data_IF_168462411815
#
_entry.id   IF_168462411815
#
_cell.length_a   1.000
_cell.length_b   1.000
_cell.length_c   1.000
_cell.angle_alpha   90.00
_cell.angle_beta   90.00
_cell.angle_gamma   90.00
#
_symmetry.space_group_name_H-M   'P 1'
#
loop_
_entity.id
_entity.type
_entity.pdbx_description
1 polymer ?
#
# COMPACT_ATOMS: atom_id res chain seq x y z
N UNK A 1 -12.40 3.99 0.82
CA UNK A 1 -12.34 2.88 1.73
C UNK A 1 -12.12 3.05 2.85
N UNK A 2 -10.58 3.46 3.14
CA UNK A 2 -10.43 3.64 4.57
C UNK A 2 -11.22 4.29 5.42
N UNK A 3 -11.62 5.46 4.48
CA UNK A 3 -12.41 6.76 5.22
C UNK A 3 -13.70 5.85 6.19
N UNK A 4 -14.38 5.31 5.73
CA UNK A 4 -15.55 3.98 6.14
C UNK A 4 -14.99 3.20 6.98
N UNK A 5 -13.93 2.44 7.32
CA UNK A 5 -13.20 1.76 8.16
C UNK A 5 -12.77 2.69 9.54
N UNK A 6 -11.70 3.86 9.01
CA UNK A 6 -12.13 4.97 10.64
C UNK A 6 -12.99 6.04 10.94
N UNK A 7 -13.91 5.76 9.88
CA UNK A 7 -15.31 6.23 10.75
C UNK A 7 -15.42 5.58 11.99
N UNK A 8 -16.33 3.82 11.53
CA UNK A 8 -16.48 3.18 11.91
C UNK A 8 -15.63 2.98 13.81
N UNK A 9 -14.20 3.11 13.57
CA UNK A 9 -13.88 2.89 14.59
C UNK A 9 -13.04 4.40 15.10
N UNK A 10 -14.00 5.19 14.91
CA UNK A 10 -13.12 6.81 15.25
C UNK A 10 -13.54 7.01 17.06
N UNK A 11 -14.36 6.13 17.89
CA UNK A 11 -14.10 6.19 19.33
C UNK A 11 -13.45 4.91 19.64
N UNK A 12 -12.66 4.46 18.92
CA UNK A 12 -11.76 3.40 19.82
C UNK A 12 -10.55 3.45 18.63
N UNK A 13 -10.24 4.34 19.28
CA UNK A 13 -8.53 4.42 18.69
C UNK A 13 -7.22 3.24 18.55
N UNK A 14 -7.55 2.52 20.05
CA UNK A 14 -6.73 1.49 19.90
C UNK A 14 -7.02 0.21 18.74
N UNK A 15 -8.58 0.23 18.22
CA UNK A 15 -9.49 -1.14 17.40
C UNK A 15 -8.71 -0.23 16.16
N UNK A 16 -9.04 0.91 16.05
CA UNK A 16 -8.39 1.84 14.36
C UNK A 16 -7.08 1.10 14.70
N UNK A 17 -6.12 1.48 15.37
CA UNK A 17 -5.14 1.07 14.85
C UNK A 17 -4.45 -0.57 14.33
N UNK A 18 -5.48 -1.72 15.02
CA UNK A 18 -5.80 -3.12 14.47
C UNK A 18 -6.35 -2.87 13.25
N UNK A 19 -7.07 -2.13 12.62
CA UNK A 19 -8.29 -2.48 11.31
C UNK A 19 -7.13 -1.97 10.55
N UNK A 20 -6.05 -0.53 10.72
CA UNK A 20 -4.75 0.17 9.88
C UNK A 20 -4.11 -1.02 9.51
N UNK A 21 -3.14 -2.13 10.75
CA UNK A 21 -2.91 -2.82 10.53
C UNK A 21 -2.77 -4.02 9.53
N UNK A 22 -4.27 -4.72 9.37
CA UNK A 22 -5.36 -5.02 9.00
C UNK A 22 -5.14 -4.65 7.09
N UNK A 23 -5.31 -3.33 7.00
CA UNK A 23 -5.63 -3.05 5.49
C UNK A 23 -4.25 -3.08 4.94
N UNK A 24 -3.56 -2.18 5.92
CA UNK A 24 -1.74 -1.87 5.38
C UNK A 24 -1.33 -3.31 4.91
N UNK A 25 -1.53 -4.05 5.86
CA UNK A 25 -0.77 -5.45 5.10
C UNK A 25 -1.43 -6.27 4.41
N UNK A 26 -2.60 -5.96 3.82
CA UNK A 26 -4.03 -7.28 3.05
C UNK A 26 -3.74 -8.02 3.73
N UNK A 27 -4.40 -8.01 5.44
CA UNK A 27 -4.75 -9.08 6.23
C UNK A 27 -6.52 -9.30 5.84
N UNK A 28 -6.62 -10.65 5.50
CA UNK A 28 -8.23 -10.77 5.63
C UNK A 28 -8.99 -11.06 7.10
N UNK A 29 -9.70 -11.32 7.45
CA UNK A 29 -10.64 -12.17 8.70
C UNK A 29 -11.77 -12.47 7.88
N UNK A 30 -11.64 -14.15 8.49
CA UNK A 30 -12.24 -15.11 7.88
C UNK A 30 -12.24 -16.11 9.14
N UNK A 31 -14.09 -16.41 9.51
CA UNK A 31 -14.72 -17.04 10.58
C UNK A 31 -13.49 -16.65 12.13
N UNK A 32 -13.26 -15.13 12.09
CA UNK A 32 -13.16 -14.71 13.42
C UNK A 32 -11.32 -14.55 13.39
N UNK A 33 -11.13 -15.05 12.69
CA UNK A 33 -9.32 -15.85 12.27
C UNK A 33 -9.11 -14.46 11.10
N UNK A 34 -7.50 -14.34 11.53
CA UNK A 34 -6.70 -13.23 10.49
C UNK A 34 -5.93 -13.88 10.18
N UNK A 35 -5.92 -13.72 8.14
CA UNK A 35 -4.90 -14.47 7.59
C UNK A 35 -4.37 -13.40 6.33
N UNK A 36 -2.71 -13.68 6.11
CA UNK A 36 -1.94 -12.88 4.74
C UNK A 36 -2.55 -14.49 3.90
N UNK A 37 -3.31 -14.10 2.88
CA UNK A 37 -3.70 -15.02 2.26
C UNK A 37 -4.23 -16.52 2.59
N UNK A 38 -3.78 -17.40 2.31
CA UNK A 38 -3.54 -18.68 3.03
C UNK A 38 -3.10 -18.86 4.33
N UNK A 39 -2.21 -18.10 4.62
CA UNK A 39 -1.56 -18.14 6.52
C UNK A 39 -2.22 -17.83 7.11
N UNK A 40 -2.40 -18.57 8.03
CA UNK A 40 -3.42 -17.83 9.53
C UNK A 40 -2.18 -17.60 10.34
N UNK A 41 -2.36 -16.15 10.30
CA UNK A 41 -1.63 -14.88 11.31
C UNK A 41 -2.13 -14.58 12.72
N UNK A 42 -1.20 -14.88 14.54
CA UNK A 42 -1.71 -15.11 15.10
C UNK A 42 -2.19 -13.47 15.46
N UNK A 43 -3.05 -13.31 16.59
CA UNK A 43 -3.55 -11.93 16.84
C UNK A 43 -2.37 -11.60 18.05
N UNK A 44 -1.51 -12.48 18.69
CA UNK A 44 -0.54 -11.87 19.52
C UNK A 44 0.19 -11.31 18.16
N UNK A 45 0.64 -11.50 17.11
CA UNK A 45 1.24 -10.71 16.25
C UNK A 45 1.09 -9.46 15.83
N UNK A 46 -0.29 -9.28 15.20
CA UNK A 46 -0.84 -8.06 15.16
C UNK A 46 -0.93 -7.37 15.67
N UNK A 47 -0.97 -8.03 17.08
CA UNK A 47 -0.83 -7.02 18.38
C UNK A 47 0.20 -6.15 18.89
N UNK A 48 1.34 -6.80 18.81
CA UNK A 48 3.04 -6.76 18.56
C UNK A 48 2.89 -5.07 17.36
N UNK A 49 2.43 -5.37 16.42
CA UNK A 49 2.93 -4.63 15.25
C UNK A 49 1.79 -3.18 15.40
N UNK A 50 0.42 -3.30 15.93
CA UNK A 50 -0.62 -2.46 16.45
C UNK A 50 -0.07 -1.49 17.31
N UNK A 51 0.67 -2.11 18.47
CA UNK A 51 1.04 -1.35 19.59
C UNK A 51 -0.01 -1.84 20.77
N UNK A 52 -1.09 -2.85 21.00
CA UNK A 52 -2.23 -3.21 21.51
C UNK A 52 -1.80 -3.96 22.24
N UNK A 53 -3.18 -4.62 23.35
CA UNK A 53 -2.62 -5.92 23.75
C UNK A 53 -3.33 -6.97 23.14
N UNK A 54 -3.29 -8.26 22.80
CA UNK A 54 -4.31 -9.21 21.99
C UNK A 54 -5.34 -9.51 22.17
N UNK A 55 -6.02 -9.00 23.48
CA UNK A 55 -7.57 -8.82 23.38
C UNK A 55 -8.05 -7.67 22.62
N UNK A 56 -7.63 -6.74 21.98
CA UNK A 56 -8.36 -5.51 21.44
C UNK A 56 -7.68 -6.11 20.23
N UNK A 57 -7.08 -6.97 19.77
CA UNK A 57 -6.90 -7.53 18.60
C UNK A 57 -8.45 -8.52 18.52
N UNK A 58 -8.60 -9.49 19.30
CA UNK A 58 -9.73 -10.13 19.21
C UNK A 58 -11.20 -9.87 19.17
N UNK A 59 -11.09 -8.74 19.91
CA UNK A 59 -12.47 -8.06 20.10
C UNK A 59 -12.44 -7.06 18.88
N UNK A 60 -11.08 -6.70 18.35
CA UNK A 60 -11.68 -5.59 17.16
C UNK A 60 -12.14 -7.09 15.75
N UNK A 61 -11.58 -7.99 15.73
CA UNK A 61 -11.57 -8.87 14.97
C UNK A 61 -13.37 -9.45 15.53
N UNK A 62 -13.78 -9.55 16.55
CA UNK A 62 -15.21 -9.60 16.44
C UNK A 62 -15.94 -8.46 15.71
N UNK A 63 -15.94 -7.02 16.27
CA UNK A 63 -16.76 -6.50 15.82
C UNK A 63 -16.49 -6.14 13.98
N UNK A 64 -15.42 -6.54 13.60
CA UNK A 64 -15.37 -6.77 12.11
C UNK A 64 -16.09 -7.75 11.54
N UNK A 65 -16.30 -8.73 12.49
CA UNK A 65 -17.11 -10.21 11.99
C UNK A 65 -18.50 -9.72 12.30
N UNK A 66 -19.00 -9.31 13.32
CA UNK A 66 -20.09 -8.63 13.49
C UNK A 66 -21.28 -7.34 12.93
N UNK A 67 -20.24 -6.27 12.23
CA UNK A 67 -20.38 -5.78 11.10
C UNK A 67 -20.55 -6.46 9.60
N UNK A 68 -22.14 -6.41 9.32
CA UNK A 68 -22.17 -6.40 7.64
C UNK A 68 -20.97 -6.28 6.84
N UNK A 69 -20.76 -4.72 6.53
CA UNK A 69 -19.98 -4.23 5.77
C UNK A 69 -18.34 -4.23 6.26
N UNK A 70 -17.87 -4.29 7.16
CA UNK A 70 -16.43 -4.65 7.30
C UNK A 70 -16.12 -5.81 7.19
N UNK A 71 -17.17 -6.64 7.71
CA UNK A 71 -16.77 -8.31 7.42
C UNK A 71 -16.65 -8.44 6.04
N UNK A 72 -17.32 -7.45 5.21
CA UNK A 72 -17.70 -7.99 3.61
C UNK A 72 -16.19 -7.59 2.96
N UNK A 73 -15.73 -6.05 3.73
CA UNK A 73 -14.56 -5.42 3.48
C UNK A 73 -13.67 -6.20 3.55
N UNK A 74 -13.25 -6.94 4.82
CA UNK A 74 -12.07 -7.58 5.57
C UNK A 74 -11.76 -8.80 5.15
N UNK A 75 -13.09 -9.36 4.32
CA UNK A 75 -13.37 -10.83 4.19
C UNK A 75 -12.28 -11.04 2.63
N UNK A 76 -13.07 -9.71 1.60
CA UNK A 76 -12.02 -9.73 0.41
C UNK A 76 -10.68 -8.90 -0.04
N UNK A 77 -10.09 -8.47 1.34
CA UNK A 77 -8.53 -7.63 1.40
C UNK A 77 -7.73 -9.06 1.00
N UNK A 78 -6.88 -9.19 0.43
CA UNK A 78 -6.10 -10.13 0.32
C UNK A 78 -4.51 -9.25 0.09
N UNK A 79 -3.73 -10.01 -0.33
CA UNK A 79 -2.16 -9.45 0.07
C UNK A 79 -1.89 -9.35 -1.44
N UNK A 80 -1.67 -8.19 -1.94
CA UNK A 80 -1.09 -8.24 -3.18
C UNK A 80 -0.07 -8.75 -3.75
N UNK A 81 0.96 -9.42 -3.21
CA UNK A 81 2.20 -9.87 -3.50
C UNK A 81 3.38 -8.98 -2.97
N UNK A 82 4.62 -9.48 -2.64
CA UNK A 82 5.42 -9.01 -2.44
C UNK A 82 5.94 -7.36 -3.49
N UNK A 83 6.76 -6.29 -2.45
CA UNK A 83 6.99 -5.21 -3.00
C UNK A 83 8.55 -5.40 -3.48
N UNK A 84 8.63 -5.49 -4.48
CA UNK A 84 9.86 -5.65 -5.19
C UNK A 84 11.16 -4.27 -5.20
N UNK A 85 10.66 -3.30 -4.04
CA UNK A 85 11.50 -2.35 -3.91
C UNK A 85 13.12 -2.48 -3.43
N UNK A 86 12.50 -2.95 -2.20
CA UNK A 86 14.10 -3.55 -1.17
C UNK A 86 14.77 -4.73 -2.16
N UNK A 87 14.07 -4.93 -2.88
CA UNK A 87 14.91 -6.04 -3.86
C UNK A 87 14.92 -6.03 -5.11
N UNK A 88 15.11 -4.45 -5.58
CA UNK A 88 15.71 -3.80 -6.63
C UNK A 88 16.99 -3.95 -7.19
N UNK A 89 17.68 -3.34 -6.40
CA UNK A 89 19.30 -3.17 -6.24
C UNK A 89 20.01 -4.60 -6.31
N UNK A 90 19.40 -5.51 -5.71
CA UNK A 90 20.37 -6.76 -6.01
C UNK A 90 19.85 -7.51 -7.20
N UNK A 91 18.62 -7.25 -7.44
CA UNK A 91 18.04 -8.01 -9.09
C UNK A 91 18.65 -7.32 -9.90
N UNK A 92 19.23 -5.91 -10.17
CA UNK A 92 20.02 -4.66 -11.17
C UNK A 92 18.19 -4.46 -11.73
N UNK A 93 17.32 -3.93 -10.87
CA UNK A 93 16.45 -3.53 -11.39
C UNK A 93 16.32 -1.89 -11.27
N UNK A 94 15.62 -0.90 -11.68
CA UNK A 94 15.87 0.30 -11.95
C UNK A 94 14.59 0.89 -10.85
N UNK A 95 14.41 1.69 -10.38
CA UNK A 95 13.40 2.13 -9.53
C UNK A 95 12.48 3.81 -9.97
N UNK A 96 11.76 4.30 -10.46
CA UNK A 96 11.45 5.33 -9.93
C UNK A 96 10.42 5.41 -9.09
N UNK A 97 10.77 6.54 -8.07
CA UNK A 97 9.76 6.78 -6.90
C UNK A 97 9.58 8.54 -7.08
N UNK A 98 8.23 8.51 -7.15
CA UNK A 98 7.47 10.25 -7.37
C UNK A 98 6.68 10.52 -6.25
N UNK A 99 6.54 11.69 -5.71
CA UNK A 99 6.11 12.53 -4.78
C UNK A 99 5.43 12.81 -5.54
N UNK A 100 3.60 13.21 -5.77
CA UNK A 100 2.96 14.09 -6.15
C UNK A 100 2.77 15.55 -5.47
N UNK A 101 2.44 16.18 -6.12
CA UNK A 101 1.85 17.89 -5.66
C UNK A 101 0.50 17.16 -5.26
N UNK A 102 0.19 16.57 -5.48
CA UNK A 102 -1.62 16.02 -4.51
C UNK A 102 -1.55 14.34 -5.19
N UNK A 103 -2.07 13.44 -4.41
CA UNK A 103 -1.94 12.11 -5.13
C UNK A 103 -3.19 12.15 -6.10
N UNK A 104 -4.34 12.89 -5.84
CA UNK A 104 -5.64 12.99 -6.27
C UNK A 104 -5.68 13.23 -7.83
N UNK A 105 -3.72 14.08 -8.59
CA UNK A 105 -3.96 14.76 -9.69
C UNK A 105 -4.08 13.23 -10.55
N UNK A 106 -5.05 13.24 -11.46
CA UNK A 106 -4.70 11.86 -12.64
C UNK A 106 -3.45 12.67 -13.75
N UNK A 107 -3.12 11.28 -14.17
CA UNK A 107 -2.23 11.05 -15.36
C UNK A 107 -0.77 11.10 -14.86
N UNK A 108 -0.91 11.19 -13.35
CA UNK A 108 1.11 11.10 -13.19
C UNK A 108 1.39 9.21 -13.50
N UNK A 109 0.57 8.33 -13.14
CA UNK A 109 1.01 6.85 -13.13
C UNK A 109 1.17 7.03 -15.16
N UNK A 110 0.19 7.31 -16.27
CA UNK A 110 0.40 7.64 -17.20
C UNK A 110 1.61 8.17 -17.56
N UNK A 111 1.87 9.31 -17.52
CA UNK A 111 2.94 10.30 -17.64
C UNK A 111 4.65 9.61 -17.75
N UNK A 112 4.44 8.76 -16.25
CA UNK A 112 5.27 8.16 -15.64
C UNK A 112 6.07 6.81 -16.53
N UNK A 113 4.49 5.97 -16.69
CA UNK A 113 4.82 5.00 -17.38
C UNK A 113 5.14 5.02 -19.02
N UNK A 114 4.54 6.23 -19.65
CA UNK A 114 4.40 6.56 -20.54
C UNK A 114 6.47 7.06 -21.34
N UNK A 115 7.07 7.70 -20.16
CA UNK A 115 8.15 8.22 -20.87
C UNK A 115 9.36 7.01 -20.88
N UNK A 116 9.25 6.03 -19.26
CA UNK A 116 9.45 4.48 -19.60
C UNK A 116 9.14 3.65 -21.02
N UNK A 117 8.26 3.67 -21.45
CA UNK A 117 7.45 2.94 -22.58
C UNK A 117 8.17 3.43 -23.77
N UNK A 118 8.52 4.78 -23.66
CA UNK A 118 9.47 5.76 -25.25
C UNK A 118 11.00 5.17 -25.16
N UNK A 119 11.34 5.37 -23.58
CA UNK A 119 12.65 4.46 -23.79
C UNK A 119 13.14 3.30 -23.76
N UNK A 120 12.03 2.10 -24.27
CA UNK A 120 12.10 1.11 -24.12
C UNK A 120 12.20 0.25 -23.24
N UNK A 121 11.89 0.83 -21.85
CA UNK A 121 12.29 0.18 -20.85
C UNK A 121 10.97 -0.81 -20.05
N UNK A 122 11.11 -1.95 -19.88
CA UNK A 122 10.04 -2.86 -19.60
C UNK A 122 9.73 -2.65 -17.70
N UNK A 123 8.64 -2.14 -17.60
CA UNK A 123 7.80 -2.59 -16.36
C UNK A 123 7.29 -3.70 -15.37
N UNK A 124 8.44 -3.87 -14.77
CA UNK A 124 7.80 -5.10 -13.61
C UNK A 124 6.94 -4.88 -12.27
N UNK A 125 6.43 -4.12 -11.99
CA UNK A 125 5.90 -3.32 -10.57
C UNK A 125 5.42 -2.04 -11.13
N UNK A 126 4.05 -1.68 -10.93
CA UNK A 126 3.67 -0.61 -10.30
C UNK A 126 2.94 -0.21 -8.84
N UNK A 127 3.33 0.49 -8.40
CA UNK A 127 2.72 0.71 -6.83
C UNK A 127 2.43 2.14 -6.44
N UNK A 128 1.12 2.38 -6.08
CA UNK A 128 0.72 3.44 -5.92
C UNK A 128 0.59 3.54 -4.52
N UNK A 129 0.32 4.05 -3.53
CA UNK A 129 0.04 4.35 -2.35
C UNK A 129 -1.46 4.68 -2.40
N UNK A 130 -2.25 4.33 -1.19
CA UNK A 130 -3.23 4.74 -0.89
C UNK A 130 -2.94 6.50 -0.35
N UNK A 131 -3.77 7.90 -0.31
CA UNK A 131 -3.83 8.86 -0.12
C UNK A 131 -4.22 9.02 1.10
N UNK A 132 -5.37 8.20 1.65
CA UNK A 132 -6.28 7.74 2.75
C UNK A 132 -5.41 7.14 3.73
N UNK A 133 -4.31 6.66 3.25
CA UNK A 133 -3.67 5.53 4.49
C UNK A 133 -2.51 5.97 4.38
N UNK A 134 -1.48 6.33 3.63
CA UNK A 134 -0.07 6.96 3.75
C UNK A 134 -0.01 8.32 4.07
N UNK A 135 0.59 9.24 4.49
CA UNK A 135 0.19 10.50 5.06
C UNK A 135 1.54 11.41 3.79
N UNK A 136 2.12 10.46 3.63
CA UNK A 136 3.05 10.85 2.08
C UNK A 136 3.16 9.64 0.88
N UNK A 137 2.00 9.80 0.29
CA UNK A 137 1.72 8.62 -0.68
C UNK A 137 3.00 8.80 -1.79
N UNK A 138 2.72 8.00 -2.22
CA UNK A 138 4.07 7.64 -3.21
C UNK A 138 3.69 6.68 -4.68
N UNK A 139 3.96 7.30 -5.61
CA UNK A 139 4.35 5.90 -6.80
C UNK A 139 5.15 5.78 -6.95
N UNK A 140 5.57 4.11 -7.22
CA UNK A 140 6.58 3.27 -7.35
C UNK A 140 6.89 2.49 -8.08
N UNK A 141 7.86 2.84 -9.33
CA UNK A 141 7.92 1.81 -10.81
C UNK A 141 8.66 1.50 -10.93
N UNK A 142 9.26 -0.17 -10.74
CA UNK A 142 10.03 -0.67 -10.60
C UNK A 142 10.43 -1.66 -12.46
N UNK A 143 10.88 -1.38 -12.69
CA UNK A 143 11.53 -1.48 -14.15
C UNK A 143 12.42 -2.54 -14.02
N UNK A 144 13.10 -3.25 -15.42
CA UNK A 144 13.73 -4.69 -15.34
C UNK A 144 14.88 -4.14 -15.98
N UNK A 145 15.69 -3.29 -15.54
CA UNK A 145 16.90 -2.72 -15.96
C UNK A 145 16.84 -1.21 -14.69
N UNK A 146 18.30 -0.68 -14.74
CA UNK A 146 18.29 0.51 -14.36
C UNK A 146 17.84 1.52 -15.34
N UNK A 147 17.63 2.75 -14.85
CA UNK A 147 16.85 4.01 -15.51
C UNK A 147 17.48 4.79 -15.50
N UNK A 148 17.89 5.42 -16.72
CA UNK A 148 19.12 6.04 -17.17
C UNK A 148 18.93 7.42 -16.37
N UNK A 149 19.86 8.42 -15.77
CA UNK A 149 19.82 9.59 -15.25
C UNK A 149 19.16 10.81 -15.78
N UNK A 150 19.09 10.65 -17.37
CA UNK A 150 18.56 11.73 -18.04
C UNK A 150 17.08 11.41 -18.40
N UNK A 151 16.88 10.88 -17.75
CA UNK A 151 15.23 10.80 -18.11
C UNK A 151 14.36 11.60 -16.69
N UNK A 152 15.60 12.05 -15.40
CA UNK A 152 14.95 12.60 -14.46
C UNK A 152 13.81 13.89 -14.84
N UNK A 153 14.83 14.98 -15.69
CA UNK A 153 13.61 15.81 -16.00
C UNK A 153 12.75 16.28 -16.67
N UNK A 154 12.59 14.32 -17.51
CA UNK A 154 11.47 14.28 -17.99
C UNK A 154 9.94 13.87 -17.36
N UNK A 155 10.95 13.07 -16.28
CA UNK A 155 9.67 12.85 -14.70
C UNK A 155 9.39 13.95 -14.39
N UNK A 156 9.84 15.08 -13.96
CA UNK A 156 9.56 16.29 -13.41
C UNK A 156 8.71 17.12 -14.12
N UNK A 157 8.73 17.14 -15.52
CA UNK A 157 7.63 17.92 -16.55
C UNK A 157 6.20 16.78 -16.31
N UNK A 158 6.41 15.84 -16.02
CA UNK A 158 4.88 14.98 -15.58
C UNK A 158 4.39 16.26 -14.60
N UNK A 159 2.92 16.55 -15.15
CA UNK A 159 1.93 17.45 -14.49
C UNK A 159 1.50 17.03 -13.15
N UNK A 160 2.00 17.33 -12.34
CA UNK A 160 1.70 16.55 -10.55
C UNK A 160 2.47 16.14 -9.98
N UNK A 161 3.93 16.35 -10.53
CA UNK A 161 5.58 15.55 -10.00
C UNK A 161 5.73 16.66 -9.03
N UNK A 162 5.70 16.46 -7.91
CA UNK A 162 6.50 17.64 -6.83
C UNK A 162 8.03 17.07 -6.99
N UNK A 163 8.19 15.63 -6.82
CA UNK A 163 9.80 15.34 -6.76
C UNK A 163 9.90 13.95 -7.43
N UNK A 164 11.18 13.45 -7.63
CA UNK A 164 11.64 12.26 -8.27
C UNK A 164 12.91 11.90 -7.99
N UNK A 165 12.71 10.36 -7.68
CA UNK A 165 14.22 9.72 -7.24
C UNK A 165 14.12 8.45 -7.16
N UNK A 166 15.56 8.22 -8.17
CA UNK A 166 15.81 7.11 -9.07
C UNK A 166 17.08 6.30 -8.58
N UNK A 167 16.47 4.84 -8.38
CA UNK A 167 17.97 4.38 -8.05
C UNK A 167 17.75 2.89 -8.51
#
# INVERSE_FOLDING_TARGET
>A
MWSKIAHYFSEYPKRLSVAKVLVENGLSVRDGRIFCNEIEVPPVRVARVAGVDRRTVVETVKMITEDEELRTIFSLIRNAGASLREVARPLNFGVVEITPIDPKMVGIVAGVTSILAQNNISIRQVLTDDPELSPDPKLTVIADRKIPGELIPEFLKVRGVAKVSVY
#
